data_IF_689476080000
#
_entry.id   IF_689476080000
#
_cell.length_a   1.000
_cell.length_b   1.000
_cell.length_c   1.000
_cell.angle_alpha   90.00
_cell.angle_beta   90.00
_cell.angle_gamma   90.00
#
_symmetry.space_group_name_H-M   'P 1'
#
loop_
_entity.id
_entity.type
_entity.pdbx_description
1 polymer ?
#
# COMPACT_ATOMS: atom_id res chain seq x y z
N UNK A 1 -8.17 5.46 35.04
CA UNK A 1 -9.00 4.44 35.34
C UNK A 1 -9.60 4.41 33.63
N UNK A 2 -9.30 3.88 32.79
CA UNK A 2 -9.66 4.18 31.48
C UNK A 2 -11.23 3.40 31.21
N UNK A 3 -12.15 4.03 31.04
CA UNK A 3 -13.29 3.36 30.88
C UNK A 3 -13.85 2.75 29.79
N UNK A 4 -14.61 2.06 30.05
CA UNK A 4 -15.48 0.81 29.20
C UNK A 4 -15.67 0.99 28.19
N UNK A 5 -15.50 2.42 27.31
CA UNK A 5 -15.84 3.14 25.82
C UNK A 5 -14.71 3.54 25.26
N UNK A 6 -13.46 2.90 25.71
CA UNK A 6 -12.31 2.57 24.85
C UNK A 6 -11.76 1.81 24.09
N UNK A 7 -12.68 0.62 24.36
CA UNK A 7 -12.35 -0.49 23.67
C UNK A 7 -13.00 -0.49 22.62
N UNK A 8 -12.93 -0.53 21.20
CA UNK A 8 -14.25 -0.61 20.34
C UNK A 8 -13.80 -2.31 20.17
N UNK A 9 -14.63 -3.06 20.70
CA UNK A 9 -14.99 -4.82 20.15
C UNK A 9 -15.83 -5.13 18.94
N UNK A 10 -15.20 -5.47 17.90
CA UNK A 10 -15.99 -5.68 16.80
C UNK A 10 -14.75 -6.58 15.65
N UNK A 11 -15.55 -7.28 15.05
CA UNK A 11 -14.81 -8.23 14.27
C UNK A 11 -13.75 -7.17 12.99
N UNK A 12 -12.78 -7.65 12.76
CA UNK A 12 -11.67 -6.60 11.74
C UNK A 12 -12.07 -7.06 10.52
N UNK A 13 -13.34 -6.33 9.89
CA UNK A 13 -13.84 -6.71 8.89
C UNK A 13 -13.30 -5.61 7.93
N UNK A 14 -13.23 -3.99 8.52
CA UNK A 14 -12.66 -3.32 7.48
C UNK A 14 -11.29 -3.11 7.47
N UNK A 15 -10.35 -4.29 8.11
CA UNK A 15 -8.89 -3.98 8.00
C UNK A 15 -8.93 -5.32 6.80
N UNK A 16 -9.43 -5.81 6.46
CA UNK A 16 -9.88 -7.18 5.20
C UNK A 16 -8.98 -6.29 4.03
N UNK A 17 -9.58 -5.22 3.28
CA UNK A 17 -9.61 -4.85 2.35
C UNK A 17 -7.74 -4.12 2.48
N UNK A 18 -7.06 -3.68 3.32
CA UNK A 18 -6.05 -3.06 3.54
C UNK A 18 -4.68 -4.38 3.94
N UNK A 19 -5.36 -5.48 4.63
CA UNK A 19 -4.93 -6.47 4.44
C UNK A 19 -4.63 -7.58 2.76
N UNK A 20 -5.47 -7.46 2.28
CA UNK A 20 -5.74 -7.80 1.22
C UNK A 20 -4.53 -7.15 -0.19
N UNK A 21 -4.44 -5.86 0.19
CA UNK A 21 -3.89 -5.14 -0.16
C UNK A 21 -1.91 -5.04 -0.12
N UNK A 22 -1.78 -5.77 0.85
CA UNK A 22 -1.01 -5.56 1.80
C UNK A 22 -0.32 -7.12 0.59
N UNK A 23 -0.69 -7.90 0.76
CA UNK A 23 -0.42 -9.48 -0.03
C UNK A 23 -0.74 -9.12 -1.00
N UNK A 24 -1.16 -8.24 -1.77
CA UNK A 24 -0.46 -7.76 -2.95
C UNK A 24 0.53 -7.34 -3.35
N UNK A 25 0.80 -6.19 -2.43
CA UNK A 25 2.36 -5.58 -2.59
C UNK A 25 3.65 -6.78 -2.43
N UNK A 26 3.14 -7.49 -1.68
CA UNK A 26 4.85 -8.35 -1.34
C UNK A 26 4.23 -9.12 -2.57
N UNK A 27 3.43 -9.74 -3.50
CA UNK A 27 3.33 -10.69 -4.66
C UNK A 27 3.97 -9.51 -5.32
N UNK A 28 3.84 -9.07 -5.79
CA UNK A 28 4.35 -7.20 -6.82
C UNK A 28 5.82 -7.39 -6.31
N UNK A 29 6.53 -7.47 -5.36
CA UNK A 29 7.92 -7.65 -5.51
C UNK A 29 8.38 -6.95 -4.15
N UNK A 30 7.63 -6.59 -3.27
CA UNK A 30 7.97 -6.46 -1.89
C UNK A 30 8.34 -7.61 -0.95
N UNK A 31 8.36 -8.81 -1.52
CA UNK A 31 8.94 -10.33 -0.56
C UNK A 31 10.07 -9.93 -0.64
N UNK A 32 10.93 -9.82 -1.62
CA UNK A 32 12.16 -9.71 -2.14
C UNK A 32 13.11 -9.17 -1.20
N UNK A 33 12.50 -7.94 -0.90
CA UNK A 33 13.32 -7.32 0.01
C UNK A 33 13.29 -7.29 1.56
N UNK A 34 12.12 -7.74 1.44
CA UNK A 34 11.78 -8.53 3.25
C UNK A 34 12.93 -9.62 3.14
N UNK A 35 13.14 -10.53 2.45
CA UNK A 35 13.47 -12.07 3.00
C UNK A 35 14.96 -11.43 2.56
N UNK A 36 15.97 -10.73 1.59
CA UNK A 36 17.15 -10.02 1.64
C UNK A 36 17.42 -9.42 3.00
N UNK A 37 16.77 -8.70 3.23
CA UNK A 37 16.91 -8.22 4.73
C UNK A 37 17.25 -9.22 5.65
N UNK A 38 16.15 -9.42 5.72
CA UNK A 38 16.32 -11.20 6.79
C UNK A 38 17.79 -11.91 6.77
N UNK A 39 17.63 -12.51 5.81
CA UNK A 39 18.89 -12.99 5.08
C UNK A 39 19.92 -12.35 5.41
N UNK A 40 20.69 -11.24 5.11
CA UNK A 40 21.53 -10.63 5.99
C UNK A 40 21.79 -10.00 7.12
N UNK A 41 20.76 -10.18 7.91
CA UNK A 41 20.94 -10.21 8.86
C UNK A 41 21.03 -11.38 9.76
N UNK A 42 20.64 -12.57 9.71
CA UNK A 42 20.78 -13.37 9.68
C UNK A 42 22.39 -14.56 9.21
N UNK A 43 23.16 -13.38 8.26
CA UNK A 43 24.41 -13.83 7.97
C UNK A 43 25.50 -12.60 8.68
N UNK A 44 24.89 -12.09 9.96
CA UNK A 44 25.45 -10.94 10.57
C UNK A 44 26.10 -10.12 9.61
N UNK A 45 25.90 -9.58 8.39
CA UNK A 45 25.97 -8.83 7.63
C UNK A 45 25.83 -7.53 8.10
N UNK A 46 24.50 -7.17 8.89
CA UNK A 46 24.28 -5.62 9.24
C UNK A 46 23.58 -6.57 10.78
N UNK A 47 22.97 -5.23 11.39
CA UNK A 47 22.39 -5.65 13.10
C UNK A 47 20.90 -4.69 12.64
N UNK A 48 19.67 -5.21 12.88
CA UNK A 48 18.52 -4.22 12.61
C UNK A 48 18.41 -2.92 14.30
N UNK A 49 19.22 -3.60 15.42
CA UNK A 49 19.33 -3.15 15.78
C UNK A 49 20.80 -1.77 16.38
N UNK A 50 21.34 -1.77 14.86
CA UNK A 50 22.72 -0.34 14.90
C UNK A 50 21.88 0.05 14.02
N UNK A 51 21.43 1.89 14.50
CA UNK A 51 21.08 2.81 14.02
C UNK A 51 22.07 3.06 12.61
N UNK A 52 23.22 2.72 12.47
CA UNK A 52 24.52 3.32 11.52
C UNK A 52 24.14 2.75 10.56
N UNK A 53 23.94 1.10 10.96
CA UNK A 53 23.38 0.55 9.44
C UNK A 53 21.97 0.60 8.88
N UNK A 54 21.48 0.83 9.64
CA UNK A 54 19.84 1.07 9.35
C UNK A 54 20.60 2.86 7.89
N UNK A 55 20.76 3.39 8.48
CA UNK A 55 21.18 4.70 7.60
C UNK A 55 22.19 4.32 6.86
N UNK A 56 23.16 3.33 6.25
CA UNK A 56 23.94 2.99 5.32
C UNK A 56 23.18 2.04 4.14
N UNK A 57 22.25 1.14 4.59
CA UNK A 57 20.77 0.92 3.83
C UNK A 57 20.12 1.49 2.91
N UNK A 58 19.30 2.45 4.10
CA UNK A 58 18.80 3.63 3.66
C UNK A 58 19.36 4.36 2.53
N UNK A 59 20.73 5.12 2.99
CA UNK A 59 21.34 5.55 1.81
C UNK A 59 21.72 4.94 0.19
N UNK A 60 22.12 3.64 0.51
CA UNK A 60 22.43 2.59 -0.53
C UNK A 60 21.45 2.00 -1.29
N UNK A 61 20.15 1.87 -0.65
CA UNK A 61 19.18 0.85 -1.52
C UNK A 61 17.35 1.87 -1.46
N UNK A 62 17.24 2.88 -0.60
CA UNK A 62 16.42 3.49 -0.85
C UNK A 62 16.16 4.06 -2.58
N UNK A 63 16.98 4.59 -2.81
CA UNK A 63 16.86 4.86 -4.36
C UNK A 63 16.17 3.95 -5.55
N UNK A 64 16.53 2.40 -4.71
CA UNK A 64 16.71 1.45 -5.68
C UNK A 64 15.10 0.52 -5.57
N UNK A 65 14.87 0.68 -4.04
CA UNK A 65 13.33 0.41 -3.80
C UNK A 65 12.51 1.33 -3.67
N UNK A 66 13.11 2.73 -4.22
CA UNK A 66 11.96 3.21 -5.01
C UNK A 66 11.28 3.31 -6.42
N UNK A 67 12.70 3.16 -6.68
CA UNK A 67 12.43 2.59 -8.61
C UNK A 67 11.27 1.80 -8.62
N UNK A 68 11.75 0.48 -7.67
CA UNK A 68 10.53 -0.38 -8.13
C UNK A 68 9.43 -0.36 -7.46
N UNK A 69 8.74 0.92 -5.79
CA UNK A 69 7.80 0.92 -5.97
C UNK A 69 7.37 1.54 -6.83
N UNK A 70 7.62 2.59 -7.37
CA UNK A 70 7.36 3.78 -8.62
C UNK A 70 6.60 2.42 -9.77
N UNK A 71 7.63 1.41 -10.36
CA UNK A 71 7.05 0.57 -11.33
C UNK A 71 5.82 -0.48 -11.06
N UNK A 72 5.68 -0.91 -9.41
CA UNK A 72 5.13 -1.35 -8.69
C UNK A 72 3.19 -0.56 -8.85
N UNK A 73 3.43 0.65 -8.66
CA UNK A 73 2.76 1.47 -8.48
C UNK A 73 1.62 1.94 -10.33
N UNK A 74 2.78 1.67 -11.12
CA UNK A 74 2.69 1.77 -12.48
C UNK A 74 1.81 0.66 -12.81
N UNK A 75 2.01 -0.53 -12.70
CA UNK A 75 1.16 -2.00 -13.16
C UNK A 75 0.14 -1.84 -11.92
N UNK A 76 0.32 -1.62 -11.00
CA UNK A 76 -0.88 -1.28 -10.63
C UNK A 76 -2.14 -0.54 -10.79
N UNK A 77 -1.52 0.75 -10.78
CA UNK A 77 -2.86 1.99 -11.42
C UNK A 77 -2.93 1.30 -12.69
N UNK A 78 -2.37 0.65 -13.72
CA UNK A 78 -3.02 0.29 -15.44
C UNK A 78 -3.25 -1.06 -15.30
N UNK A 79 -3.35 -2.16 -14.29
CA UNK A 79 -3.81 -3.39 -14.21
C UNK A 79 -5.27 -3.36 -14.19
N UNK A 80 -6.31 -4.39 -14.74
CA UNK A 80 -7.58 -4.38 -14.96
C UNK A 80 -7.78 -4.98 -14.03
N UNK A 81 -9.34 -4.36 -13.48
CA UNK A 81 -10.21 -5.18 -12.54
C UNK A 81 -11.21 -6.03 -13.29
N UNK A 82 -11.37 -7.08 -13.00
CA UNK A 82 -12.52 -7.89 -13.68
C UNK A 82 -13.83 -7.35 -12.74
N UNK A 83 -15.09 -7.28 -13.41
CA UNK A 83 -16.42 -7.38 -12.79
C UNK A 83 -17.02 -8.54 -11.91
N UNK A 84 -17.47 -8.12 -10.85
CA UNK A 84 -17.35 -9.56 -9.98
C UNK A 84 -19.01 -9.35 -9.48
N UNK A 85 -19.71 -10.41 -9.53
CA UNK A 85 -21.22 -10.56 -9.95
C UNK A 85 -21.50 -10.58 -8.44
N UNK A 86 -20.84 -10.55 -7.59
CA UNK A 86 -21.15 -10.07 -5.99
C UNK A 86 -21.36 -8.66 -5.72
N UNK A 87 -20.63 -8.03 -6.32
CA UNK A 87 -20.71 -6.89 -6.11
C UNK A 87 -21.46 -5.97 -7.00
N UNK A 88 -21.90 -6.62 -8.36
CA UNK A 88 -22.59 -5.67 -9.38
C UNK A 88 -23.80 -4.94 -9.41
N UNK A 89 -24.82 -5.17 -7.62
CA UNK A 89 -25.60 -4.73 -7.63
C UNK A 89 -24.80 -3.44 -6.56
N UNK A 90 -23.99 -3.39 -5.76
CA UNK A 90 -23.64 -2.50 -5.07
C UNK A 90 -22.33 -1.70 -5.36
N UNK A 91 -22.28 -1.65 -6.71
CA UNK A 91 -21.37 -0.67 -7.74
C UNK A 91 -19.82 -1.17 -7.68
N UNK A 92 -19.84 -2.23 -7.85
CA UNK A 92 -18.42 -3.08 -8.06
C UNK A 92 -18.05 -2.43 -9.61
N UNK A 93 -17.42 -1.39 -9.65
CA UNK A 93 -17.01 -1.04 -11.13
C UNK A 93 -15.51 -1.66 -11.74
N UNK A 94 -15.63 -2.11 -12.66
CA UNK A 94 -14.63 -2.96 -13.77
C UNK A 94 -13.86 -1.85 -14.51
N UNK A 95 -12.78 -2.34 -14.87
CA UNK A 95 -11.92 -0.89 -15.16
C UNK A 95 -10.50 -0.92 -14.99
N UNK A 96 -10.02 0.06 -15.68
CA UNK A 96 -7.96 0.20 -14.79
C UNK A 96 -8.50 1.05 -13.60
N UNK A 97 -7.49 1.29 -12.45
CA UNK A 97 -7.74 2.40 -11.65
C UNK A 97 -7.54 3.63 -12.08
N UNK A 98 -6.37 3.72 -13.10
CA UNK A 98 -6.47 4.70 -13.45
C UNK A 98 -7.44 5.58 -14.01
N UNK A 99 -7.99 5.34 -14.95
CA UNK A 99 -8.96 5.61 -15.71
C UNK A 99 -10.45 5.80 -14.36
N UNK A 100 -10.72 4.90 -13.62
CA UNK A 100 -11.67 5.11 -12.69
C UNK A 100 -11.62 6.02 -11.75
N UNK A 101 -10.09 6.62 -11.32
CA UNK A 101 -9.69 7.71 -10.97
C UNK A 101 -9.83 8.87 -11.55
N UNK A 102 -9.52 9.04 -12.69
CA UNK A 102 -9.20 10.25 -13.61
C UNK A 102 -10.51 10.42 -14.36
N UNK A 103 -11.15 9.49 -14.55
CA UNK A 103 -12.72 9.79 -15.50
C UNK A 103 -14.01 8.92 -15.20
N UNK A 104 -13.82 9.28 -13.63
CA UNK A 104 -15.47 8.16 -13.18
C UNK A 104 -16.21 8.67 -14.36
N UNK A 105 -16.59 9.84 -14.40
CA UNK A 105 -17.91 9.92 -15.46
C UNK A 105 -18.26 8.67 -16.70
N UNK A 106 -17.30 8.28 -16.95
CA UNK A 106 -16.74 6.85 -18.23
C UNK A 106 -17.60 5.38 -17.51
N UNK A 107 -17.54 5.77 -16.20
CA UNK A 107 -18.27 4.48 -15.16
C UNK A 107 -19.77 4.60 -14.58
N UNK A 108 -20.26 6.07 -15.00
CA UNK A 108 -21.13 6.37 -13.67
C UNK A 108 -20.96 6.86 -12.68
N UNK A 109 -19.91 7.27 -12.20
CA UNK A 109 -19.35 7.47 -10.93
C UNK A 109 -18.94 8.94 -10.87
N UNK A 110 -19.46 9.54 -9.31
CA UNK A 110 -19.02 10.59 -9.37
C UNK A 110 -17.66 11.14 -8.47
N UNK A 111 -17.18 12.00 -8.95
CA UNK A 111 -15.67 12.17 -8.47
C UNK A 111 -16.02 13.00 -7.04
N UNK A 112 -15.45 12.89 -6.07
CA UNK A 112 -15.53 12.86 -4.55
C UNK A 112 -14.06 13.46 -4.42
N UNK A 113 -13.25 13.64 -4.98
CA UNK A 113 -11.67 14.45 -5.07
C UNK A 113 -11.88 15.91 -4.30
N UNK A 114 -10.92 15.84 -3.42
CA UNK A 114 -10.65 17.11 -2.60
C UNK A 114 -9.21 17.60 -2.43
N UNK A 115 -8.73 18.61 -2.70
CA UNK A 115 -7.39 19.19 -3.12
C UNK A 115 -6.73 19.14 -1.39
N UNK A 116 -5.91 18.29 -1.61
CA UNK A 116 -4.81 18.17 -0.09
C UNK A 116 -3.94 19.13 -0.19
N UNK A 117 -3.53 19.57 1.06
CA UNK A 117 -2.51 20.76 1.35
C UNK A 117 -0.77 19.73 1.53
N UNK A 118 0.30 20.03 0.52
CA UNK A 118 1.54 19.12 0.56
C UNK A 118 1.57 19.60 2.50
N UNK A 119 1.47 19.97 2.81
CA UNK A 119 1.94 20.68 4.08
C UNK A 119 1.06 19.21 5.09
N UNK A 120 -0.22 18.70 4.81
CA UNK A 120 -0.36 17.40 5.76
C UNK A 120 0.20 15.55 5.23
N UNK A 121 0.83 16.33 4.19
CA UNK A 121 1.24 14.49 3.37
C UNK A 121 3.05 14.33 4.26
N UNK A 122 3.73 15.23 4.18
CA UNK A 122 4.86 15.63 5.06
C UNK A 122 5.35 15.42 6.32
N UNK A 123 4.10 15.03 7.51
CA UNK A 123 4.07 14.55 8.93
C UNK A 123 4.09 13.26 9.07
N UNK A 124 3.87 12.64 7.77
CA UNK A 124 3.27 10.67 7.68
C UNK A 124 5.04 10.17 7.08
N UNK A 125 6.11 11.03 6.96
CA UNK A 125 7.39 10.41 6.75
C UNK A 125 8.42 10.70 7.52
#
# INVERSE_FOLDING_TARGET
MCGEKSVIKGRSMCNQRIERWWRTLREMGISFWIHLFKDMEDQGMFSSANNEHIEYLRFCLTKIIQQELDQIKMEWNNHYIRAQRRYDDDGGLAGKPEMMFFHPELFGAVDYKFPVEIRDGLEML
#
